data_IF_409817842918
#
_entry.id   IF_409817842918
#
_cell.length_a   1.000
_cell.length_b   1.000
_cell.length_c   1.000
_cell.angle_alpha   90.00
_cell.angle_beta   90.00
_cell.angle_gamma   90.00
#
_symmetry.space_group_name_H-M   'P 1'
#
loop_
_entity.id
_entity.type
_entity.pdbx_description
1 polymer ?
#
# COMPACT_ATOMS: atom_id res chain seq x y z
N UNK A 1 -43.08 -26.14 40.02
CA UNK A 1 -42.29 -24.66 40.47
C UNK A 1 -41.13 -25.36 40.24
N UNK A 2 -40.53 -24.41 39.21
CA UNK A 2 -38.93 -24.30 38.62
C UNK A 2 -38.23 -23.67 39.81
N UNK A 3 -37.38 -24.30 40.40
CA UNK A 3 -36.53 -24.15 41.57
C UNK A 3 -35.59 -22.99 41.12
N UNK A 4 -35.37 -21.83 42.26
CA UNK A 4 -34.80 -20.93 41.85
C UNK A 4 -33.52 -21.14 41.85
N UNK A 5 -32.75 -22.29 41.77
CA UNK A 5 -31.18 -22.84 41.22
C UNK A 5 -31.49 -22.76 40.03
N UNK A 6 -32.21 -23.61 39.33
CA UNK A 6 -32.34 -23.59 37.82
C UNK A 6 -32.41 -22.17 37.03
N UNK A 7 -32.93 -21.61 37.67
CA UNK A 7 -33.26 -19.88 36.80
C UNK A 7 -32.10 -18.87 36.98
N UNK A 8 -31.32 -19.26 38.36
CA UNK A 8 -29.71 -18.30 38.25
C UNK A 8 -29.11 -18.95 37.08
N UNK A 9 -29.03 -20.42 37.35
CA UNK A 9 -28.31 -20.84 36.48
C UNK A 9 -28.16 -20.75 35.30
N UNK A 10 -29.59 -20.42 34.63
CA UNK A 10 -29.77 -20.67 33.30
C UNK A 10 -29.41 -19.10 32.62
N UNK A 11 -29.83 -18.23 33.74
CA UNK A 11 -28.65 -16.89 33.62
C UNK A 11 -27.69 -16.36 33.67
N UNK A 12 -26.71 -17.31 34.43
CA UNK A 12 -25.45 -17.39 34.69
C UNK A 12 -24.97 -17.51 32.99
N UNK A 13 -25.65 -18.58 32.61
CA UNK A 13 -25.10 -19.67 31.51
C UNK A 13 -25.37 -18.55 30.15
N UNK A 14 -26.38 -18.19 30.03
CA UNK A 14 -26.77 -17.15 29.21
C UNK A 14 -25.65 -15.84 29.28
N UNK A 15 -25.05 -14.87 30.79
CA UNK A 15 -24.53 -13.89 30.56
C UNK A 15 -22.96 -14.37 30.48
N UNK A 16 -22.43 -15.71 30.34
CA UNK A 16 -21.51 -16.26 29.90
C UNK A 16 -21.28 -17.00 28.47
N UNK A 17 -22.50 -16.64 27.82
CA UNK A 17 -22.39 -17.46 26.19
C UNK A 17 -22.56 -15.48 25.13
N UNK A 18 -23.04 -15.09 26.01
CA UNK A 18 -23.29 -13.57 25.47
C UNK A 18 -21.65 -13.08 25.96
N UNK A 19 -20.82 -13.30 27.03
CA UNK A 19 -19.50 -12.51 27.18
C UNK A 19 -18.55 -13.61 25.82
N UNK A 20 -18.95 -14.73 25.79
CA UNK A 20 -17.67 -15.18 24.83
C UNK A 20 -18.47 -14.88 23.55
N UNK A 21 -19.29 -14.70 23.24
CA UNK A 21 -19.95 -14.36 21.66
C UNK A 21 -19.39 -12.30 21.65
N UNK A 22 -19.34 -12.19 22.87
CA UNK A 22 -18.28 -10.45 22.54
C UNK A 22 -17.29 -10.47 22.06
N UNK A 23 -16.31 -11.32 22.74
CA UNK A 23 -15.04 -11.97 22.88
C UNK A 23 -14.60 -12.08 21.62
N UNK A 24 -15.22 -13.12 21.04
CA UNK A 24 -15.19 -13.43 19.37
C UNK A 24 -15.21 -12.38 18.41
N UNK A 25 -16.53 -11.67 18.77
CA UNK A 25 -16.57 -10.17 18.10
C UNK A 25 -15.42 -9.12 17.64
N UNK A 26 -15.14 -9.23 19.32
CA UNK A 26 -13.74 -8.15 19.52
C UNK A 26 -12.71 -8.93 18.67
N UNK A 27 -12.49 -10.20 18.60
CA UNK A 27 -11.44 -10.75 18.11
C UNK A 27 -11.22 -10.85 16.60
N UNK A 28 -12.15 -10.94 16.34
CA UNK A 28 -12.62 -10.86 14.63
C UNK A 28 -12.56 -9.72 14.17
N UNK A 29 -12.61 -8.56 15.05
CA UNK A 29 -12.48 -7.03 14.70
C UNK A 29 -11.05 -6.38 14.81
N UNK A 30 -10.35 -7.42 15.37
CA UNK A 30 -9.13 -7.14 15.87
C UNK A 30 -8.17 -7.77 14.75
N UNK A 31 -8.85 -8.23 14.00
CA UNK A 31 -8.01 -9.00 12.57
C UNK A 31 -7.98 -8.00 11.72
N UNK A 32 -7.59 -6.44 11.55
CA UNK A 32 -7.19 -5.91 10.49
C UNK A 32 -6.13 -6.77 9.79
N UNK A 33 -6.96 -7.00 8.34
CA UNK A 33 -5.82 -7.10 7.74
C UNK A 33 -4.51 -6.01 7.34
N UNK A 34 -3.67 -5.99 7.63
CA UNK A 34 -2.09 -5.05 7.53
C UNK A 34 -2.24 -5.35 6.32
N UNK A 35 -2.80 -4.88 5.32
CA UNK A 35 -2.66 -4.33 4.16
C UNK A 35 -0.92 -3.42 4.36
N UNK A 36 -0.02 -4.26 3.70
CA UNK A 36 1.47 -3.57 3.84
C UNK A 36 0.97 -2.42 2.74
N UNK A 37 1.17 -1.51 3.65
CA UNK A 37 1.17 -0.45 3.02
C UNK A 37 2.33 0.27 1.97
N UNK A 38 2.34 -0.47 0.87
CA UNK A 38 3.64 -0.74 -0.24
C UNK A 38 3.04 -0.75 -1.38
N UNK A 39 3.61 0.67 -2.09
CA UNK A 39 3.22 1.29 -3.36
C UNK A 39 4.33 1.46 -4.07
N UNK A 40 4.23 1.60 -5.35
CA UNK A 40 5.03 2.49 -6.47
C UNK A 40 4.18 3.88 -6.83
N UNK A 41 4.90 4.62 -6.16
CA UNK A 41 4.38 6.21 -6.69
C UNK A 41 5.10 6.59 -7.61
N UNK A 42 4.67 6.92 -8.60
CA UNK A 42 4.95 8.07 -10.08
C UNK A 42 4.66 9.33 -9.98
N UNK A 43 5.59 9.89 -9.96
CA UNK A 43 5.26 11.58 -9.98
C UNK A 43 5.58 12.21 -11.08
N UNK A 44 4.42 12.57 -12.26
CA UNK A 44 4.02 12.21 -13.27
C UNK A 44 3.49 13.95 -14.03
N UNK A 45 4.00 14.30 -14.78
CA UNK A 45 3.09 15.56 -15.18
C UNK A 45 2.82 15.87 -17.02
N UNK A 46 1.58 16.20 -16.95
CA UNK A 46 0.88 16.34 -18.32
C UNK A 46 1.84 16.82 -19.65
N UNK A 47 2.87 17.49 -19.20
CA UNK A 47 4.14 18.02 -20.30
C UNK A 47 5.18 16.81 -20.62
N UNK A 48 5.15 15.97 -19.69
CA UNK A 48 6.27 15.16 -19.20
C UNK A 48 6.29 14.17 -20.70
N UNK A 49 7.42 13.70 -22.07
CA UNK A 49 7.83 13.04 -22.97
C UNK A 49 8.09 12.12 -22.31
N UNK A 50 9.08 12.01 -21.24
CA UNK A 50 9.39 10.95 -20.44
C UNK A 50 8.56 10.02 -19.69
N UNK A 51 7.55 10.30 -19.20
CA UNK A 51 6.13 9.92 -18.74
C UNK A 51 5.07 9.11 -19.93
N UNK A 52 5.16 9.67 -20.63
CA UNK A 52 3.95 9.57 -21.60
C UNK A 52 4.84 7.79 -22.58
N UNK A 53 6.27 8.04 -22.81
CA UNK A 53 6.90 7.08 -22.97
C UNK A 53 6.47 5.94 -22.24
N UNK A 54 7.09 5.93 -20.89
CA UNK A 54 6.89 4.87 -19.95
C UNK A 54 6.04 4.23 -19.80
N UNK A 55 4.49 4.93 -20.00
CA UNK A 55 3.29 4.71 -19.95
C UNK A 55 3.05 3.29 -21.01
N UNK A 56 3.49 4.29 -21.98
CA UNK A 56 3.46 3.47 -23.49
C UNK A 56 4.40 1.84 -23.27
N UNK A 57 5.44 1.83 -22.40
CA UNK A 57 6.50 0.40 -22.82
C UNK A 57 6.02 0.00 -21.51
N UNK A 58 5.81 0.41 -20.36
CA UNK A 58 5.96 0.07 -18.94
C UNK A 58 4.20 -0.15 -18.84
N UNK A 59 3.61 1.30 -18.51
CA UNK A 59 2.22 1.52 -17.63
C UNK A 59 1.32 0.56 -18.44
N UNK A 60 1.00 -0.12 -19.45
CA UNK A 60 0.32 -0.98 -19.83
C UNK A 60 0.69 -2.40 -19.47
N UNK A 61 1.96 -3.02 -19.27
CA UNK A 61 2.04 -4.35 -18.80
C UNK A 61 2.39 -4.04 -16.91
N UNK A 62 2.70 -3.19 -16.08
CA UNK A 62 2.78 -3.26 -15.15
C UNK A 62 1.93 -3.91 -14.31
N UNK A 63 0.66 -3.33 -14.09
CA UNK A 63 -0.49 -3.86 -13.69
C UNK A 63 -0.19 -6.11 -13.34
N UNK A 64 0.47 -6.22 -14.76
CA UNK A 64 0.60 -7.83 -15.31
C UNK A 64 1.82 -8.48 -14.21
N UNK A 65 2.38 -7.55 -13.53
CA UNK A 65 3.72 -8.31 -13.24
C UNK A 65 3.39 -8.89 -11.78
N UNK A 66 4.30 -9.55 -11.17
CA UNK A 66 4.53 -9.81 -10.17
C UNK A 66 5.20 -8.71 -8.95
N UNK A 67 5.57 -7.78 -9.24
CA UNK A 67 5.93 -6.65 -8.53
C UNK A 67 4.67 -5.83 -8.36
N UNK A 68 3.92 -5.26 -9.33
CA UNK A 68 2.66 -4.51 -9.35
C UNK A 68 1.89 -5.16 -7.90
N UNK A 69 1.72 -6.45 -7.69
CA UNK A 69 1.51 -7.10 -6.81
C UNK A 69 1.71 -7.02 -5.60
N UNK A 70 2.62 -6.49 -5.59
CA UNK A 70 3.77 -6.27 -3.85
C UNK A 70 3.59 -4.40 -4.14
N UNK A 71 3.80 -3.93 -4.76
CA UNK A 71 3.75 -2.58 -4.81
C UNK A 71 2.78 -2.09 -5.63
N UNK A 72 1.19 -1.99 -5.91
CA UNK A 72 0.55 -1.36 -6.57
C UNK A 72 0.98 0.11 -7.08
N UNK A 73 0.59 0.12 -8.40
CA UNK A 73 0.81 1.80 -9.32
C UNK A 73 0.11 2.52 -8.76
N UNK A 74 0.71 3.63 -7.97
CA UNK A 74 -0.01 5.30 -7.89
C UNK A 74 0.56 6.41 -8.49
N UNK A 75 -0.18 7.32 -8.93
CA UNK A 75 0.43 8.34 -10.14
C UNK A 75 -0.11 9.58 -8.99
N UNK A 76 0.96 10.56 -8.95
CA UNK A 76 0.33 11.77 -8.57
C UNK A 76 1.05 12.65 -9.85
N UNK A 77 0.40 14.11 -9.61
CA UNK A 77 0.77 15.03 -10.36
C UNK A 77 1.87 16.03 -10.05
N UNK A 78 2.83 16.34 -10.20
CA UNK A 78 4.38 17.13 -10.14
C UNK A 78 3.76 18.01 -8.68
N UNK A 79 2.78 19.10 -9.09
CA UNK A 79 2.21 20.04 -8.44
C UNK A 79 1.50 19.57 -7.41
N UNK A 80 0.78 18.92 -7.36
CA UNK A 80 0.18 18.10 -6.22
C UNK A 80 1.26 17.43 -5.34
N UNK A 81 2.73 16.85 -5.35
CA UNK A 81 3.45 16.04 -4.93
C UNK A 81 4.10 17.37 -4.02
N UNK A 82 4.57 18.56 -4.87
CA UNK A 82 5.08 19.79 -4.10
C UNK A 82 4.20 20.41 -3.10
N UNK A 83 3.40 20.21 -2.78
CA UNK A 83 1.83 20.83 -2.42
C UNK A 83 1.95 19.52 -1.01
N UNK A 84 1.94 18.43 -1.60
CA UNK A 84 1.69 17.47 -0.02
C UNK A 84 2.98 17.32 0.46
N UNK A 85 4.54 17.27 0.23
CA UNK A 85 5.43 17.06 0.84
C UNK A 85 6.35 18.58 1.16
N UNK A 86 6.62 19.15 2.37
CA UNK A 86 7.06 20.23 2.79
C UNK A 86 8.47 19.94 2.66
N UNK A 87 8.87 18.69 2.84
CA UNK A 87 10.68 18.48 2.80
C UNK A 87 10.98 18.10 0.88
N UNK A 88 10.84 19.36 0.77
CA UNK A 88 10.88 19.58 -0.89
C UNK A 88 12.92 18.66 -1.44
N UNK A 89 13.07 17.24 -1.95
CA UNK A 89 14.26 17.39 -2.04
C UNK A 89 13.85 17.61 -3.48
N UNK A 90 15.60 18.55 -4.04
CA UNK A 90 14.87 18.38 -5.75
C UNK A 90 14.93 17.38 -6.54
N UNK A 91 15.22 16.15 -6.21
CA UNK A 91 15.00 14.74 -6.78
C UNK A 91 13.87 14.60 -7.18
N UNK A 92 12.96 15.73 -6.58
CA UNK A 92 11.28 14.79 -6.33
C UNK A 92 10.80 15.89 -7.91
N UNK A 93 11.51 16.85 -8.15
CA UNK A 93 10.85 18.26 -9.34
C UNK A 93 10.98 17.55 -10.47
N UNK A 94 11.89 16.20 -10.37
CA UNK A 94 12.10 15.49 -11.61
C UNK A 94 11.04 14.71 -12.48
N UNK A 95 10.59 14.66 -13.51
CA UNK A 95 9.75 13.28 -14.37
C UNK A 95 9.96 12.69 -14.97
N UNK A 96 9.61 11.40 -15.24
CA UNK A 96 8.94 10.91 -14.39
C UNK A 96 10.09 10.60 -12.96
N UNK A 97 9.01 10.59 -11.82
CA UNK A 97 10.33 10.13 -10.70
C UNK A 97 9.38 8.65 -10.17
N UNK A 98 10.11 7.85 -9.82
CA UNK A 98 9.34 6.39 -9.50
C UNK A 98 9.95 6.40 -7.67
N UNK A 99 9.30 6.55 -6.87
CA UNK A 99 9.61 6.04 -5.44
C UNK A 99 8.86 4.95 -4.66
N UNK A 100 9.60 3.62 -4.27
CA UNK A 100 8.95 2.42 -3.83
C UNK A 100 8.66 2.81 -2.49
N UNK A 101 7.89 2.84 -1.86
CA UNK A 101 7.16 2.86 -0.51
C UNK A 101 6.86 1.50 0.33
N UNK A 102 7.44 1.01 0.91
CA UNK A 102 7.48 -0.25 1.76
C UNK A 102 7.09 0.14 3.57
N UNK A 103 5.78 -0.19 3.68
CA UNK A 103 5.45 0.05 5.43
C UNK A 103 5.41 1.79 5.70
N UNK A 104 4.92 2.25 4.52
CA UNK A 104 5.27 3.50 4.29
C UNK A 104 6.67 4.44 4.57
N UNK A 105 7.85 3.85 4.53
CA UNK A 105 9.11 3.86 4.27
C UNK A 105 10.05 4.14 2.73
N UNK A 106 9.98 4.56 2.28
CA UNK A 106 10.77 5.02 1.07
C UNK A 106 12.23 3.73 1.19
N UNK A 107 12.02 2.55 0.55
CA UNK A 107 12.96 1.77 0.18
C UNK A 107 13.75 2.12 -1.16
N UNK A 108 13.44 2.96 -2.09
CA UNK A 108 14.09 3.21 -2.87
C UNK A 108 13.22 3.76 -4.12
N UNK A 109 14.20 4.93 -4.71
CA UNK A 109 13.92 5.51 -5.70
C UNK A 109 14.45 5.82 -6.99
N UNK A 110 13.69 5.63 -8.69
CA UNK A 110 14.10 5.87 -9.96
C UNK A 110 13.80 7.36 -10.69
N UNK A 111 14.88 8.05 -10.87
CA UNK A 111 14.87 9.55 -10.84
C UNK A 111 14.92 9.52 -12.68
N UNK A 112 13.90 9.44 -13.60
CA UNK A 112 13.72 9.52 -14.79
C UNK A 112 13.57 8.76 -15.48
N UNK A 113 13.45 8.49 -16.96
CA UNK A 113 13.21 7.09 -17.56
C UNK A 113 13.92 7.27 -18.69
N UNK A 114 14.74 6.22 -18.92
CA UNK A 114 15.84 6.03 -19.88
C UNK A 114 15.14 4.65 -21.12
N UNK A 115 15.32 3.55 -20.52
CA UNK A 115 14.57 2.71 -21.55
C UNK A 115 14.06 1.44 -20.41
N UNK A 116 12.67 0.94 -20.98
CA UNK A 116 12.16 -0.80 -20.60
C UNK A 116 13.51 -1.52 -19.63
N UNK A 117 14.58 -1.95 -20.41
CA UNK A 117 15.74 -2.66 -19.53
C UNK A 117 16.24 -2.18 -18.24
N UNK A 118 16.61 -0.65 -18.56
CA UNK A 118 17.10 0.22 -17.78
C UNK A 118 16.13 0.62 -16.17
N UNK A 119 15.21 0.52 -16.44
CA UNK A 119 13.80 0.51 -15.53
C UNK A 119 13.72 -0.62 -15.00
N UNK A 120 13.81 -1.94 -15.29
CA UNK A 120 13.59 -3.40 -14.53
C UNK A 120 14.90 -3.76 -14.13
N UNK A 121 15.72 -3.70 -14.01
CA UNK A 121 17.26 -3.54 -13.48
C UNK A 121 17.05 -2.75 -12.76
N UNK A 122 16.77 -1.47 -12.48
CA UNK A 122 16.72 -0.75 -11.22
C UNK A 122 15.82 -1.22 -10.40
N UNK A 123 14.60 -1.92 -10.50
CA UNK A 123 13.29 -2.26 -9.88
C UNK A 123 14.44 -3.19 -8.97
N UNK A 124 15.03 -4.29 -9.63
CA UNK A 124 15.33 -5.71 -9.20
C UNK A 124 16.63 -5.26 -8.00
N UNK A 125 17.43 -3.68 -8.83
CA UNK A 125 18.31 -3.65 -7.46
C UNK A 125 18.11 -3.12 -6.29
N UNK A 126 16.33 -2.18 -6.74
CA UNK A 126 15.94 -1.71 -5.18
C UNK A 126 15.12 -2.67 -4.52
N UNK A 127 14.56 -4.07 -4.92
CA UNK A 127 14.03 -4.63 -4.12
C UNK A 127 14.87 -5.71 -3.82
N UNK A 128 16.33 -6.39 -4.40
CA UNK A 128 16.80 -6.96 -3.45
C UNK A 128 18.13 -6.60 -2.69
N UNK A 129 17.71 -5.36 -2.31
CA UNK A 129 18.29 -4.85 -1.60
C UNK A 129 17.58 -4.43 0.19
N UNK A 130 16.02 -4.89 -0.07
CA UNK A 130 15.29 -4.89 1.11
C UNK A 130 15.57 -6.10 1.29
#
# INVERSE_FOLDING_TARGET
>A
MKNQKDLLSSMLFKKLYNFKLLLIVIFLLSLKSSFADNKLLMITADYCVYCQIWEKEIGKIYPKTDVSKSFPLERIELDEHLISNESDNYETKITPTFIFFKEKEEIGRIIGYSSAEMFWWQVDEILDRD
#
